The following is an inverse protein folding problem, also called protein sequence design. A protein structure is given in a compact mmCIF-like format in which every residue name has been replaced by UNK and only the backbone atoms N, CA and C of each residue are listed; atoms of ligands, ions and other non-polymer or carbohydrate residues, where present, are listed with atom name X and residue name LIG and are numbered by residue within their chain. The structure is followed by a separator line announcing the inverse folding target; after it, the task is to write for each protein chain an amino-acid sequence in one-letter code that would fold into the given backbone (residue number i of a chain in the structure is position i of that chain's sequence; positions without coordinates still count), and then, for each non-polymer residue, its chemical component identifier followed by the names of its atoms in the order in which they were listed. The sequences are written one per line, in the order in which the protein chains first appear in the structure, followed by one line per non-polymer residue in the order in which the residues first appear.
data_IF_139101596590
#
_entry.id   IF_139101596590
#
_cell.length_a   1.000
_cell.length_b   1.000
_cell.length_c   1.000
_cell.angle_alpha   90.00
_cell.angle_beta   90.00
_cell.angle_gamma   90.00
#
_symmetry.space_group_name_H-M   'P 1'
#
loop_
_entity.id
_entity.type
_entity.pdbx_description
1 polymer ?
#
# COMPACT_ATOMS: atom_id res chain seq x y z
N UNK A 1 -16.92 29.04 -0.68
CA UNK A 1 -16.30 27.36 -0.28
C UNK A 1 -17.11 26.08 -0.96
N UNK A 2 -17.75 25.90 -0.97
CA UNK A 2 -18.81 24.67 -1.34
C UNK A 2 -18.85 24.40 -2.83
N UNK A 3 -18.72 25.66 -3.49
CA UNK A 3 -18.62 25.63 -5.16
C UNK A 3 -17.33 24.79 -5.37
N UNK A 4 -16.57 25.65 -5.64
CA UNK A 4 -15.38 25.33 -5.51
C UNK A 4 -15.05 23.75 -5.03
N UNK A 5 -15.73 23.25 -3.81
CA UNK A 5 -14.79 22.20 -3.63
C UNK A 5 -16.23 20.83 -4.35
N UNK A 6 -17.20 21.23 -4.78
CA UNK A 6 -18.21 21.12 -5.93
C UNK A 6 -17.78 20.94 -7.06
N UNK A 7 -16.98 21.74 -7.46
CA UNK A 7 -16.15 21.63 -8.81
C UNK A 7 -15.01 20.48 -8.89
N UNK A 8 -14.11 20.67 -7.92
CA UNK A 8 -12.70 20.14 -7.53
C UNK A 8 -13.06 18.40 -7.83
N UNK A 9 -14.45 17.88 -6.96
CA UNK A 9 -14.95 16.40 -6.61
C UNK A 9 -15.29 16.92 -7.98
N UNK A 10 -16.20 17.11 -8.91
CA UNK A 10 -16.76 16.71 -10.30
C UNK A 10 -15.67 16.68 -11.48
N UNK A 11 -14.79 17.09 -11.18
CA UNK A 11 -13.18 17.38 -12.02
C UNK A 11 -12.74 15.40 -12.34
N UNK A 12 -12.48 15.58 -10.60
CA UNK A 12 -11.55 14.65 -10.50
C UNK A 12 -12.45 13.46 -10.77
N UNK A 13 -13.78 13.13 -10.43
CA UNK A 13 -14.70 12.03 -10.84
C UNK A 13 -14.60 11.91 -12.32
N UNK A 14 -14.99 12.98 -13.10
CA UNK A 14 -14.87 12.55 -14.96
C UNK A 14 -13.72 12.30 -15.11
N UNK A 15 -12.32 11.82 -14.26
CA UNK A 15 -11.32 11.86 -14.60
C UNK A 15 -10.88 9.95 -14.04
N UNK A 16 -11.51 9.71 -12.26
CA UNK A 16 -11.26 8.74 -11.93
C UNK A 16 -11.63 7.57 -12.89
N UNK A 17 -10.29 7.01 -12.99
CA UNK A 17 -10.50 5.50 -13.26
C UNK A 17 -9.87 4.55 -12.37
N UNK A 18 -10.60 3.73 -11.66
CA UNK A 18 -9.99 2.90 -10.48
C UNK A 18 -9.27 1.65 -11.26
N UNK A 19 -9.48 1.39 -12.83
CA UNK A 19 -8.72 0.32 -12.63
C UNK A 19 -8.56 0.07 -14.52
N UNK A 20 -9.08 0.77 -15.28
CA UNK A 20 -8.55 1.24 -16.64
C UNK A 20 -7.91 2.22 -17.03
N UNK A 21 -6.52 2.07 -17.05
CA UNK A 21 -5.80 3.11 -17.23
C UNK A 21 -6.00 3.80 -19.05
N UNK A 22 -6.50 3.05 -20.20
CA UNK A 22 -6.09 3.11 -21.30
C UNK A 22 -6.65 4.95 -21.96
N UNK A 23 -7.23 5.56 -21.13
CA UNK A 23 -7.22 6.87 -21.07
C UNK A 23 -6.06 7.82 -20.97
N UNK A 24 -4.93 7.19 -20.45
CA UNK A 24 -3.90 7.95 -20.50
C UNK A 24 -2.84 8.37 -22.05
N UNK A 25 -2.23 9.32 -22.15
CA UNK A 25 -1.57 9.59 -23.10
C UNK A 25 -0.16 8.85 -23.88
N UNK A 26 0.06 7.73 -23.02
CA UNK A 26 1.13 7.49 -22.73
C UNK A 26 1.18 5.28 -23.01
N UNK A 27 0.09 5.03 -23.69
CA UNK A 27 -0.20 3.27 -24.08
C UNK A 27 0.99 2.48 -24.39
N UNK A 28 2.04 3.32 -24.79
CA UNK A 28 3.40 2.58 -25.03
C UNK A 28 4.11 1.86 -23.49
N UNK A 29 3.59 2.60 -22.43
CA UNK A 29 4.46 2.38 -21.03
C UNK A 29 3.72 0.69 -20.45
N UNK A 30 3.95 -0.43 -20.12
CA UNK A 30 3.27 -1.69 -19.49
C UNK A 30 3.10 -1.30 -18.08
N UNK A 31 3.92 -0.38 -17.57
CA UNK A 31 3.12 0.00 -16.19
C UNK A 31 1.32 0.36 -15.94
N UNK A 32 0.96 0.91 -17.12
CA UNK A 32 -0.31 1.58 -17.49
C UNK A 32 -1.56 0.15 -17.71
N UNK A 33 -1.10 -1.41 -17.38
CA UNK A 33 -1.99 -2.43 -17.12
C UNK A 33 -2.36 -2.76 -15.84
N UNK A 34 -0.94 -2.13 -15.06
CA UNK A 34 -1.16 -2.21 -13.45
C UNK A 34 -2.49 -1.84 -12.70
N UNK A 35 -3.40 -1.16 -13.50
CA UNK A 35 -4.87 -1.33 -13.09
C UNK A 35 -5.68 -2.21 -13.23
N UNK A 36 -5.77 -2.84 -14.61
CA UNK A 36 -6.63 -3.74 -14.75
C UNK A 36 -5.94 -5.34 -14.46
N UNK A 37 -4.32 -5.29 -14.08
CA UNK A 37 -4.23 -6.60 -13.60
C UNK A 37 -4.79 -6.52 -11.78
N UNK A 38 -4.80 -5.13 -11.30
CA UNK A 38 -4.90 -5.30 -9.71
C UNK A 38 -6.79 -5.56 -9.65
N UNK A 39 -7.52 -5.59 -11.11
CA UNK A 39 -8.77 -6.07 -10.50
C UNK A 39 -8.95 -7.66 -11.18
N UNK A 40 -7.86 -7.60 -12.01
CA UNK A 40 -7.53 -9.39 -12.03
C UNK A 40 -7.32 -10.09 -10.96
N UNK A 41 -6.23 -9.67 -10.52
CA UNK A 41 -5.94 -10.84 -9.43
C UNK A 41 -6.84 -10.84 -7.87
N UNK A 42 -7.49 -9.75 -8.08
CA UNK A 42 -8.87 -9.22 -6.97
C UNK A 42 -9.96 -10.19 -7.11
N UNK A 43 -10.04 -10.51 -8.36
CA UNK A 43 -11.19 -11.28 -8.60
C UNK A 43 -10.96 -12.24 -8.38
N UNK A 44 -9.55 -13.13 -8.83
CA UNK A 44 -8.97 -14.18 -8.66
C UNK A 44 -9.13 -14.40 -6.88
N UNK A 45 -9.06 -12.87 -5.77
CA UNK A 45 -8.80 -13.56 -4.43
C UNK A 45 -10.26 -14.13 -4.07
N UNK A 46 -10.82 -12.77 -4.75
CA UNK A 46 -12.29 -13.27 -4.36
C UNK A 46 -12.85 -14.60 -4.36
N UNK A 47 -13.35 -14.76 -5.72
CA UNK A 47 -13.91 -16.29 -6.54
C UNK A 47 -13.20 -17.21 -5.64
N UNK A 48 -11.56 -17.25 -5.75
CA UNK A 48 -10.78 -18.22 -4.93
C UNK A 48 -11.36 -18.69 -3.23
N UNK A 49 -11.32 -17.37 -2.61
CA UNK A 49 -11.99 -17.15 -1.33
C UNK A 49 -13.16 -17.71 -0.97
N UNK A 50 -13.55 -17.43 -1.77
CA UNK A 50 -15.32 -18.10 -1.66
C UNK A 50 -15.24 -19.63 -1.62
N UNK A 51 -14.85 -20.47 -2.91
CA UNK A 51 -14.75 -21.76 -3.00
C UNK A 51 -13.57 -21.98 -1.73
N UNK A 52 -12.76 -21.35 -0.59
CA UNK A 52 -12.15 -21.91 0.01
C UNK A 52 -12.68 -22.01 2.04
N UNK A 53 -14.28 -20.87 1.62
CA UNK A 53 -15.26 -21.24 2.76
C UNK A 53 -15.73 -21.98 2.53
N UNK A 54 -16.09 -22.94 1.66
CA UNK A 54 -17.00 -24.15 1.62
C UNK A 54 -16.15 -25.34 2.66
N UNK A 55 -15.00 -25.23 2.96
CA UNK A 55 -13.69 -26.52 3.47
C UNK A 55 -13.17 -25.53 4.99
N UNK A 56 -13.43 -24.41 5.23
CA UNK A 56 -12.73 -23.84 6.41
C UNK A 56 -13.44 -23.72 7.67
N UNK A 57 -12.98 -24.17 8.34
CA UNK A 57 -13.20 -24.33 10.34
C UNK A 57 -12.86 -22.56 10.74
N UNK A 58 -13.68 -22.06 10.99
CA UNK A 58 -12.86 -20.66 11.66
C UNK A 58 -13.42 -21.02 12.91
N UNK A 59 -12.05 -21.83 13.73
CA UNK A 59 -12.03 -22.30 14.80
C UNK A 59 -10.69 -22.65 15.71
N UNK A 60 -10.49 -22.32 16.53
CA UNK A 60 -9.20 -22.64 17.47
C UNK A 60 -8.42 -24.29 16.98
N UNK A 61 -9.35 -24.67 17.11
CA UNK A 61 -9.33 -26.25 17.09
C UNK A 61 -9.08 -26.67 15.62
N UNK A 62 -9.74 -26.34 14.78
CA UNK A 62 -10.28 -26.33 13.51
C UNK A 62 -9.55 -25.47 12.18
N UNK A 63 -9.15 -24.24 12.36
CA UNK A 63 -8.67 -23.93 11.28
C UNK A 63 -7.33 -24.18 10.73
N UNK A 64 -6.34 -24.68 11.55
CA UNK A 64 -5.20 -24.89 11.25
C UNK A 64 -5.45 -26.63 10.49
N UNK A 65 -5.91 -27.29 10.99
CA UNK A 65 -6.26 -28.61 10.36
C UNK A 65 -7.21 -28.62 8.78
N UNK A 66 -8.30 -27.41 9.13
CA UNK A 66 -8.61 -27.42 8.08
C UNK A 66 -8.38 -26.99 6.96
N UNK A 67 -7.22 -26.26 6.81
CA UNK A 67 -5.94 -25.75 5.82
C UNK A 67 -5.53 -27.03 5.16
N UNK A 68 -4.35 -27.85 6.60
CA UNK A 68 -4.29 -29.21 5.72
C UNK A 68 -4.72 -29.41 5.10
N UNK A 69 -6.02 -29.77 5.52
CA UNK A 69 -7.21 -30.93 4.76
C UNK A 69 -6.98 -30.41 3.40
N UNK A 70 -7.96 -29.06 3.14
CA UNK A 70 -7.76 -28.12 1.89
C UNK A 70 -6.78 -28.55 0.73
N UNK A 71 -5.45 -28.53 1.69
CA UNK A 71 -3.95 -28.63 0.83
C UNK A 71 -3.73 -30.47 0.34
N UNK A 72 -4.42 -30.90 1.52
CA UNK A 72 -3.81 -32.45 1.07
C UNK A 72 -4.80 -33.25 0.57
N UNK A 73 -6.18 -33.23 0.90
CA UNK A 73 -7.55 -34.14 0.53
C UNK A 73 -8.22 -33.64 -0.31
N UNK A 74 -8.20 -32.45 -0.09
CA UNK A 74 -9.57 -31.79 -0.83
C UNK A 74 -9.03 -31.64 -2.76
N UNK A 75 -9.64 -32.26 -3.85
CA UNK A 75 -9.23 -32.26 -5.33
C UNK A 75 -8.45 -30.85 -5.97
N UNK A 76 -8.02 -30.51 -5.73
CA UNK A 76 -7.28 -29.56 -6.83
C UNK A 76 -7.37 -28.26 -5.61
N UNK A 77 -7.75 -28.61 -4.04
CA UNK A 77 -7.35 -27.35 -2.74
C UNK A 77 -6.03 -27.20 -3.00
N UNK A 78 -4.83 -27.61 -2.82
CA UNK A 78 -3.65 -27.04 -3.24
C UNK A 78 -3.74 -25.73 -3.98
N UNK A 79 -4.19 -25.86 -5.11
CA UNK A 79 -3.87 -25.09 -6.78
C UNK A 79 -5.30 -23.78 -6.46
N UNK A 80 -6.48 -24.23 -5.43
CA UNK A 80 -6.95 -23.16 -5.42
C UNK A 80 -6.48 -22.38 -4.13
N UNK A 81 -5.81 -22.56 -3.00
CA UNK A 81 -5.26 -21.97 -2.20
C UNK A 81 -4.03 -21.50 -2.51
N UNK A 82 -3.15 -21.84 -3.60
CA UNK A 82 -2.31 -21.61 -4.36
C UNK A 82 -2.34 -20.29 -5.01
N UNK A 83 -3.74 -20.17 -5.85
CA UNK A 83 -4.14 -19.26 -6.55
C UNK A 83 -4.77 -18.22 -5.57
N UNK A 84 -5.14 -18.39 -4.21
CA UNK A 84 -5.78 -17.17 -3.78
C UNK A 84 -4.57 -16.55 -3.12
N UNK A 85 -3.62 -17.13 -3.04
CA UNK A 85 -2.47 -16.71 -2.28
C UNK A 85 -1.41 -16.13 -3.10
N UNK A 86 -0.94 -16.06 -4.28
CA UNK A 86 -0.52 -15.45 -5.14
C UNK A 86 -1.27 -14.68 -5.76
N UNK A 87 -2.79 -14.43 -5.81
CA UNK A 87 -3.33 -13.57 -6.36
C UNK A 87 -3.65 -12.58 -5.27
N UNK A 88 -3.65 -13.05 -4.29
CA UNK A 88 -3.53 -11.05 -2.92
C UNK A 88 -2.29 -10.90 -3.36
N UNK A 89 -0.99 -11.38 -2.84
CA UNK A 89 0.18 -11.03 -3.39
C UNK A 89 0.12 -10.43 -4.46
N UNK A 90 0.01 -10.94 -5.31
CA UNK A 90 -0.82 -9.95 -6.74
C UNK A 90 -1.06 -8.74 -6.65
N UNK A 91 -2.19 -8.77 -5.87
CA UNK A 91 -3.21 -7.09 -5.90
C UNK A 91 -2.16 -6.34 -4.78
N UNK A 92 -1.68 -6.69 -3.60
CA UNK A 92 -0.87 -5.79 -3.38
C UNK A 92 0.27 -5.10 -3.75
N UNK A 93 0.81 -5.99 -4.90
CA UNK A 93 1.84 -5.67 -5.79
C UNK A 93 1.93 -4.67 -6.23
N UNK A 94 0.55 -5.20 -7.65
CA UNK A 94 0.21 -4.19 -8.40
C UNK A 94 -0.19 -3.08 -8.07
N UNK A 95 -0.61 -2.61 -6.69
CA UNK A 95 -1.41 -1.39 -6.32
C UNK A 95 0.22 -0.26 -5.80
N UNK A 96 1.03 -1.09 -5.21
CA UNK A 96 2.67 -0.67 -4.43
C UNK A 96 3.09 0.11 -6.14
N UNK A 97 3.30 -0.77 -6.76
CA UNK A 97 3.78 -0.73 -8.01
C UNK A 97 3.12 0.88 -8.74
N UNK A 98 2.13 0.76 -8.83
CA UNK A 98 1.50 1.58 -9.49
C UNK A 98 1.13 2.95 -8.81
N UNK A 99 1.20 3.22 -6.93
CA UNK A 99 1.65 4.11 -6.45
C UNK A 99 2.90 4.57 -6.68
N UNK A 100 3.82 4.14 -6.99
CA UNK A 100 5.16 4.05 -7.12
C UNK A 100 5.53 5.20 -8.87
N UNK A 101 5.19 4.12 -9.76
CA UNK A 101 4.43 4.79 -11.37
C UNK A 101 3.55 6.48 -10.99
N UNK A 102 2.75 6.34 -10.62
CA UNK A 102 1.92 7.41 -10.38
C UNK A 102 2.44 8.37 -9.56
N UNK A 103 3.69 8.01 -8.36
CA UNK A 103 4.49 8.83 -7.70
C UNK A 103 5.37 9.80 -8.72
N UNK A 104 6.46 8.57 -9.53
CA UNK A 104 7.66 9.03 -10.27
C UNK A 104 7.41 10.12 -12.00
N UNK A 105 6.15 9.70 -12.19
CA UNK A 105 5.60 10.46 -13.00
C UNK A 105 4.66 11.50 -12.93
N UNK A 106 4.39 11.88 -11.57
CA UNK A 106 3.52 13.21 -11.27
C UNK A 106 2.35 12.43 -11.55
N UNK A 107 1.64 11.98 -12.14
CA UNK A 107 0.00 11.26 -12.11
C UNK A 107 -0.57 11.93 -11.04
N UNK A 108 -0.37 11.96 -9.92
CA UNK A 108 -0.97 12.31 -8.79
C UNK A 108 -1.26 13.37 -8.21
N UNK A 109 -0.70 14.80 -9.28
CA UNK A 109 -1.57 16.01 -9.25
C UNK A 109 -2.10 16.18 -9.88
N UNK A 110 -3.11 17.51 -10.08
CA UNK A 110 -4.30 17.58 -10.80
C UNK A 110 -4.38 17.53 -12.18
N UNK A 111 -5.33 16.43 -12.63
CA UNK A 111 -6.46 15.99 -12.05
C UNK A 111 -6.68 14.62 -11.18
N UNK A 112 -5.50 14.32 -10.83
CA UNK A 112 -4.94 12.52 -10.15
C UNK A 112 -5.01 12.36 -9.09
N UNK A 113 -5.75 13.71 -7.93
CA UNK A 113 -4.87 13.69 -6.89
C UNK A 113 -6.53 12.55 -5.98
N UNK A 114 -7.62 12.41 -6.70
CA UNK A 114 -8.86 11.50 -6.14
C UNK A 114 -8.11 9.76 -6.07
N UNK A 115 -7.71 9.44 -7.81
CA UNK A 115 -7.07 8.47 -7.80
C UNK A 115 -5.90 7.81 -6.96
N UNK A 116 -5.33 8.94 -6.59
CA UNK A 116 -3.39 8.72 -5.52
C UNK A 116 -4.35 8.42 -4.53
N UNK A 117 -5.27 9.32 -3.96
CA UNK A 117 -5.70 8.64 -2.47
C UNK A 117 -6.92 7.15 -2.40
N UNK A 118 -7.46 7.36 -3.50
CA UNK A 118 -7.84 5.98 -3.32
C UNK A 118 -6.99 4.66 -3.40
N UNK A 119 -5.73 5.02 -4.30
CA UNK A 119 -4.42 4.08 -4.64
C UNK A 119 -4.20 3.92 -2.76
N UNK A 120 -4.05 4.72 -2.08
CA UNK A 120 -3.55 4.64 -0.86
C UNK A 120 -4.41 3.66 0.26
N UNK A 121 -5.67 4.09 -0.01
CA UNK A 121 -7.18 3.71 0.59
C UNK A 121 -7.06 2.69 0.36
N UNK A 122 -6.94 1.94 -1.21
CA UNK A 122 -6.80 0.66 -1.42
C UNK A 122 -6.05 -0.31 -1.07
N UNK A 123 -4.98 0.29 -1.17
CA UNK A 123 -3.68 -0.19 -0.02
C UNK A 123 -3.31 -0.78 1.28
N UNK A 124 -3.94 0.45 2.08
CA UNK A 124 -4.92 0.06 3.45
C UNK A 124 -5.67 -1.18 3.44
N UNK A 125 -6.89 -0.95 2.65
CA UNK A 125 -7.92 -1.75 2.48
C UNK A 125 -7.12 -3.68 2.27
N UNK A 126 -6.39 -3.45 1.22
CA UNK A 126 -5.78 -4.69 1.45
C UNK A 126 -4.86 -5.56 2.11
N UNK A 127 -4.08 -4.50 2.66
CA UNK A 127 -3.48 -5.04 3.79
C UNK A 127 -3.96 -5.49 4.53
N UNK A 128 -5.35 -4.61 5.40
CA UNK A 128 -5.87 -5.01 6.00
C UNK A 128 -6.55 -6.59 6.39
N UNK A 129 -7.02 -7.02 4.95
CA UNK A 129 -7.67 -7.85 4.28
C UNK A 129 -6.74 -9.08 4.06
N UNK A 130 -5.22 -8.71 3.93
CA UNK A 130 -3.93 -9.90 3.62
C UNK A 130 -3.78 -10.09 5.31
N UNK A 131 -3.98 -9.22 6.13
CA UNK A 131 -3.51 -9.79 8.00
C UNK A 131 -4.40 -10.33 8.30
N UNK A 132 -5.98 -10.10 7.64
CA UNK A 132 -7.36 -10.55 8.84
C UNK A 132 -7.36 -12.26 7.87
N UNK A 133 -7.12 -12.51 6.41
CA UNK A 133 -6.99 -13.72 6.00
C UNK A 133 -5.40 -14.34 6.10
N UNK A 134 -4.72 -14.02 6.47
CA UNK A 134 -3.17 -14.39 7.02
C UNK A 134 -3.20 -15.26 8.35
N UNK A 135 -4.12 -14.12 9.28
CA UNK A 135 -4.52 -14.92 10.51
C UNK A 135 -5.12 -16.80 10.11
N UNK A 136 -5.55 -16.46 9.38
CA UNK A 136 -7.17 -18.34 9.04
C UNK A 136 -6.22 -19.09 9.20
N UNK A 137 -4.80 -18.96 8.39
CA UNK A 137 -4.08 -20.38 8.69
C UNK A 137 -3.48 -20.71 9.95
N UNK A 138 -3.93 -19.75 11.14
CA UNK A 138 -3.83 -20.40 12.51
C UNK A 138 -2.38 -21.27 12.74
N UNK A 139 -1.39 -20.68 11.75
CA UNK A 139 0.49 -20.93 12.39
C UNK A 139 1.00 -20.25 13.28
N UNK A 140 2.18 -20.39 13.01
CA UNK A 140 2.92 -19.78 14.48
C UNK A 140 3.56 -18.64 13.69
N UNK A 141 3.90 -18.38 12.36
CA UNK A 141 4.43 -17.15 11.63
C UNK A 141 2.91 -15.92 11.73
N UNK A 142 2.01 -16.43 11.27
CA UNK A 142 0.41 -15.77 11.35
C UNK A 142 -0.12 -14.95 12.68
N UNK A 143 0.38 -15.89 13.37
CA UNK A 143 -0.71 -16.13 15.02
C UNK A 143 0.31 -15.11 15.71
N UNK A 144 1.46 -14.83 15.35
CA UNK A 144 2.54 -13.43 15.70
C UNK A 144 2.95 -12.28 15.53
N UNK A 145 2.05 -12.17 14.03
CA UNK A 145 2.38 -11.50 13.72
C UNK A 145 0.74 -10.32 13.69
N UNK A 146 -0.15 -11.17 13.82
CA UNK A 146 -1.55 -10.73 14.24
C UNK A 146 -1.52 -10.17 15.56
N UNK A 147 -0.77 -10.68 16.60
CA UNK A 147 -0.56 -10.39 17.24
C UNK A 147 -0.09 -9.17 17.84
N UNK A 148 1.58 -9.04 16.80
CA UNK A 148 1.98 -7.68 16.97
C UNK A 148 1.03 -6.52 16.53
N UNK A 149 0.95 -6.85 15.15
CA UNK A 149 -0.33 -5.89 14.62
C UNK A 149 -1.36 -5.31 15.40
N UNK A 150 -1.83 -6.21 16.37
CA UNK A 150 -3.03 -6.04 16.97
C UNK A 150 -2.79 -5.05 18.34
N UNK A 151 -1.77 -4.95 18.68
CA UNK A 151 -1.00 -4.77 19.82
C UNK A 151 -0.01 -3.25 19.69
N UNK A 152 0.01 -2.95 18.62
CA UNK A 152 0.24 -1.57 17.99
C UNK A 152 0.06 -0.61 18.54
N UNK A 153 -1.45 -0.23 18.48
CA UNK A 153 -2.46 0.46 18.85
C UNK A 153 -2.34 0.54 20.39
N UNK A 154 -2.01 -0.15 21.44
CA UNK A 154 -1.61 -0.01 23.04
C UNK A 154 -0.42 1.43 22.89
N UNK A 155 0.25 1.65 22.00
CA UNK A 155 1.26 2.51 22.05
C UNK A 155 0.34 3.94 22.23
N UNK A 156 -0.37 4.26 21.81
CA UNK A 156 -1.44 5.52 21.44
C UNK A 156 -2.02 5.82 23.22
N UNK A 157 -2.21 4.99 23.80
CA UNK A 157 -2.03 4.62 25.17
C UNK A 157 -0.97 5.76 26.50
N UNK A 158 0.33 5.41 25.25
CA UNK A 158 1.76 5.94 26.11
C UNK A 158 1.61 8.00 26.15
N UNK A 159 0.28 8.24 25.12
CA UNK A 159 0.78 9.57 24.94
C UNK A 159 0.28 10.36 26.34
N UNK A 160 0.71 11.63 26.63
CA UNK A 160 0.54 12.09 27.84
C UNK A 160 -0.83 12.89 27.63
N UNK A 161 -1.41 13.26 26.67
CA UNK A 161 -2.78 14.22 26.42
C UNK A 161 -3.93 13.26 26.32
N UNK A 162 -3.69 11.81 25.08
CA UNK A 162 -4.71 11.10 25.08
C UNK A 162 -5.06 9.52 25.46
N UNK A 163 -3.60 9.18 25.82
CA UNK A 163 -3.73 8.12 26.80
C UNK A 163 -4.47 7.49 27.44
N UNK A 164 -4.83 8.47 28.73
CA UNK A 164 -5.98 8.28 29.58
C UNK A 164 -6.96 8.05 29.03
N UNK A 165 -7.47 8.29 27.68
CA UNK A 165 -8.53 7.85 27.23
C UNK A 165 -9.14 6.21 27.24
N UNK A 166 -7.81 5.63 26.60
CA UNK A 166 -7.56 4.73 26.62
C UNK A 166 -8.05 3.91 25.06
N UNK A 167 -7.80 4.92 24.34
CA UNK A 167 -8.30 4.59 22.97
C UNK A 167 -7.49 3.61 22.31
N UNK A 168 -6.47 3.61 22.18
CA UNK A 168 -5.47 2.15 21.59
C UNK A 168 -5.59 0.79 22.44
N UNK A 169 -6.18 0.59 23.49
CA UNK A 169 -6.75 -0.72 24.61
C UNK A 169 -8.26 -1.14 24.05
N UNK A 170 -8.82 0.25 23.70
CA UNK A 170 -10.53 -0.03 23.19
C UNK A 170 -9.99 -0.96 22.00
N UNK A 171 -9.52 -0.20 21.03
CA UNK A 171 -9.21 -0.77 19.72
C UNK A 171 -8.40 -1.96 19.50
N UNK A 172 -7.44 -2.64 20.32
CA UNK A 172 -6.91 -3.12 20.72
C UNK A 172 -7.81 -4.53 21.43
N UNK A 173 -8.52 -4.23 21.79
CA UNK A 173 -9.82 -4.97 22.67
C UNK A 173 -10.54 -5.76 21.74
N UNK A 174 -10.82 -4.64 21.16
CA UNK A 174 -12.25 -4.66 19.51
C UNK A 174 -11.68 -5.95 18.76
N UNK A 175 -11.05 -5.71 18.46
CA UNK A 175 -9.99 -6.83 17.63
C UNK A 175 -10.03 -8.18 18.39
N UNK A 176 -8.73 -8.27 19.33
CA UNK A 176 -8.72 -9.75 20.06
C UNK A 176 -9.97 -9.75 20.31
N UNK A 177 -11.11 -9.45 20.67
CA UNK A 177 -12.16 -10.41 21.62
C UNK A 177 -11.81 -10.80 22.50
N UNK A 178 -10.95 -10.66 23.80
CA UNK A 178 -10.50 -10.94 24.82
C UNK A 178 -9.13 -10.74 25.05
N UNK A 179 -8.26 -11.09 26.03
CA UNK A 179 -7.21 -10.60 26.81
C UNK A 179 -5.86 -10.83 26.15
N UNK A 180 -6.43 -12.16 24.68
CA UNK A 180 -5.33 -12.43 23.77
C UNK A 180 -5.94 -12.93 22.91
N UNK A 181 -5.29 -13.35 21.94
CA UNK A 181 -5.75 -14.02 20.94
C UNK A 181 -6.35 -15.04 20.79
N UNK A 182 -7.78 -15.58 20.54
CA UNK A 182 -8.20 -17.04 20.59
C UNK A 182 -9.28 -16.91 19.70
N UNK A 183 -10.47 -17.54 20.11
CA UNK A 183 -11.83 -18.06 19.77
C UNK A 183 -12.51 -16.76 19.22
N UNK A 184 -12.95 -15.58 19.73
CA UNK A 184 -13.26 -14.79 19.59
C UNK A 184 -12.68 -13.92 18.62
N UNK A 185 -11.06 -13.70 18.04
CA UNK A 185 -10.29 -13.12 17.10
C UNK A 185 -10.31 -13.57 15.91
N UNK A 186 -10.23 -15.35 15.80
CA UNK A 186 -10.12 -15.99 14.48
C UNK A 186 -11.21 -15.45 14.11
N UNK A 187 -12.97 -15.35 14.72
CA UNK A 187 -14.21 -15.65 13.76
C UNK A 187 -14.64 -14.08 13.61
N UNK A 188 -13.82 -13.13 14.40
CA UNK A 188 -13.68 -11.69 13.70
C UNK A 188 -13.07 -11.55 12.66
N UNK A 189 -11.98 -11.91 12.39
CA UNK A 189 -11.04 -12.16 11.42
C UNK A 189 -11.69 -12.63 10.30
N UNK A 190 -11.94 -13.84 10.62
CA UNK A 190 -12.86 -14.35 9.21
C UNK A 190 -14.06 -13.22 8.87
N UNK A 191 -14.89 -12.80 9.35
CA UNK A 191 -15.73 -11.99 9.35
C UNK A 191 -15.36 -10.89 8.50
N UNK A 192 -14.12 -10.35 9.17
CA UNK A 192 -13.61 -9.28 8.52
C UNK A 192 -13.27 -9.02 7.15
N UNK A 193 -12.44 -10.28 6.91
CA UNK A 193 -12.12 -10.92 6.18
C UNK A 193 -12.77 -10.68 4.94
N UNK A 194 -13.84 -12.03 4.66
CA UNK A 194 -14.57 -11.58 3.85
C UNK A 194 -15.85 -10.20 3.95
N UNK A 195 -15.83 -9.59 4.75
CA UNK A 195 -16.80 -8.70 4.56
C UNK A 195 -16.04 -7.36 3.76
N UNK A 196 -14.91 -6.95 3.97
CA UNK A 196 -13.99 -6.28 3.44
C UNK A 196 -14.04 -6.44 1.72
N UNK A 197 -13.88 -7.82 1.52
CA UNK A 197 -14.13 -8.23 0.10
C UNK A 197 -15.29 -8.02 -0.53
N UNK A 198 -16.40 -8.78 0.14
CA UNK A 198 -17.56 -8.48 -0.34
C UNK A 198 -18.09 -6.94 -0.60
N UNK A 199 -17.85 -6.11 0.55
CA UNK A 199 -18.38 -4.42 0.80
C UNK A 199 -17.92 -3.78 -1.09
N UNK A 200 -16.32 -4.03 -0.97
CA UNK A 200 -15.48 -3.45 -1.85
C UNK A 200 -16.20 -4.42 -3.39
N UNK A 201 -16.42 -5.54 -3.46
CA UNK A 201 -17.12 -5.97 -4.18
C UNK A 201 -18.21 -5.39 -5.29
N UNK A 202 -19.29 -4.99 -4.39
CA UNK A 202 -20.58 -4.60 -4.32
C UNK A 202 -20.08 -3.04 -4.50
N UNK A 203 -19.37 -2.44 -4.21
CA UNK A 203 -19.06 -0.74 -4.08
C UNK A 203 -18.57 -0.53 -5.96
N UNK A 204 -17.41 -1.51 -6.20
CA UNK A 204 -16.87 -1.28 -7.45
C UNK A 204 -17.90 -1.60 -8.34
N UNK A 205 -18.47 -2.73 -8.45
CA UNK A 205 -19.15 -3.57 -9.04
C UNK A 205 -20.78 -2.40 -10.06
N UNK A 206 -21.11 -1.74 -8.25
CA UNK A 206 -22.08 -0.77 -8.23
C UNK A 206 -21.33 0.67 -9.21
N UNK A 207 -20.31 0.46 -8.88
CA UNK A 207 -19.34 2.14 -10.05
C UNK A 207 -19.19 1.54 -10.92
N UNK A 208 -18.88 0.56 -11.79
CA UNK A 208 -18.95 -0.21 -12.70
C UNK A 208 -20.06 -0.04 -13.67
N UNK A 209 -21.31 0.16 -12.87
CA UNK A 209 -22.75 -0.03 -13.64
C UNK A 209 -22.93 1.17 -14.17
N UNK A 210 -22.62 2.00 -12.98
CA UNK A 210 -22.87 3.55 -12.88
C UNK A 210 -22.24 4.49 -14.19
N UNK A 211 -20.86 4.24 -14.28
CA UNK A 211 -20.19 4.78 -15.02
C UNK A 211 -19.69 3.98 -16.08
N UNK A 212 -20.72 2.80 -16.53
CA UNK A 212 -20.70 1.74 -17.70
C UNK A 212 -19.23 1.96 -18.42
N UNK A 213 -17.60 2.17 -17.50
CA UNK A 213 -16.77 1.83 -17.50
C UNK A 213 -16.75 0.19 -17.80
N UNK A 214 -15.07 0.09 -18.44
CA UNK A 214 -14.64 -1.44 -18.91
C UNK A 214 -13.87 -1.44 -17.32
N UNK A 215 -14.06 -2.97 -16.92
CA UNK A 215 -13.54 -3.79 -15.75
C UNK A 215 -12.00 -4.04 -16.09
N UNK A 216 -11.62 -4.50 -16.99
CA UNK A 216 -10.62 -5.15 -17.59
C UNK A 216 -10.61 -4.57 -18.92
N UNK A 217 -9.16 -4.22 -19.12
CA UNK A 217 -9.08 -3.20 -20.50
C UNK A 217 -7.77 -3.71 -20.86
N UNK A 218 -7.66 -5.09 -21.24
CA UNK A 218 -5.99 -6.04 -21.48
C UNK A 218 -6.60 -7.32 -22.48
N UNK A 219 -5.10 -7.52 -23.41
CA UNK A 219 -5.61 -8.58 -24.26
C UNK A 219 -5.77 -9.60 -23.63
N UNK A 220 -5.94 -10.95 -24.69
CA UNK A 220 -6.13 -12.15 -23.89
C UNK A 220 -4.76 -12.93 -23.83
N UNK A 221 -3.58 -12.01 -24.08
CA UNK A 221 -2.29 -12.91 -23.58
C UNK A 221 -1.87 -12.56 -22.50
N UNK A 222 -1.70 -10.94 -21.93
CA UNK A 222 -1.40 -11.14 -20.35
C UNK A 222 -2.39 -11.54 -19.63
N UNK A 223 -3.70 -11.77 -19.50
CA UNK A 223 -4.16 -12.48 -18.89
C UNK A 223 -4.26 -13.97 -18.93
N UNK A 224 -4.09 -14.33 -19.84
CA UNK A 224 -3.44 -16.14 -19.68
C UNK A 224 -2.00 -16.26 -19.24
N UNK A 225 -1.15 -15.39 -19.44
CA UNK A 225 0.25 -15.13 -18.83
C UNK A 225 0.14 -15.27 -17.34
N UNK A 226 -0.67 -14.52 -17.19
CA UNK A 226 -0.71 -14.12 -15.27
C UNK A 226 -1.77 -15.27 -14.84
N UNK A 227 -2.41 -15.46 -15.70
CA UNK A 227 -2.93 -17.49 -15.28
C UNK A 227 -2.20 -18.66 -14.67
N UNK A 228 -1.32 -18.69 -16.12
CA UNK A 228 -0.30 -19.47 -15.91
C UNK A 228 0.61 -19.66 -15.20
N UNK A 229 1.32 -17.91 -15.28
CA UNK A 229 2.38 -17.71 -13.75
C UNK A 229 2.02 -17.82 -12.19
N UNK A 230 0.26 -17.94 -12.05
CA UNK A 230 -0.42 -18.00 -11.27
C UNK A 230 -0.40 -20.07 -10.63
N UNK A 231 -0.65 -20.16 -11.84
CA UNK A 231 -0.39 -22.05 -11.50
C UNK A 231 0.29 -22.66 -11.31
N UNK A 232 1.50 -22.18 -12.14
CA UNK A 232 2.94 -22.56 -12.47
C UNK A 232 3.72 -22.15 -10.69
N UNK A 233 3.28 -21.27 -10.22
CA UNK A 233 3.97 -20.99 -8.86
C UNK A 233 3.06 -21.50 -7.72
N UNK A 234 1.67 -22.04 -7.95
CA UNK A 234 1.14 -22.24 -7.23
C UNK A 234 1.62 -23.56 -7.21
N UNK A 235 2.08 -24.56 -8.11
CA UNK A 235 2.60 -26.00 -8.21
C UNK A 235 4.27 -25.75 -7.61
N UNK A 236 5.04 -24.81 -8.19
CA UNK A 236 6.63 -25.02 -7.95
C UNK A 236 6.66 -24.61 -6.57
N UNK A 237 5.73 -23.62 -5.62
CA UNK A 237 5.71 -22.79 -5.09
C UNK A 237 4.63 -23.14 -4.11
N UNK A 238 4.34 -24.11 -3.52
CA UNK A 238 3.01 -24.59 -2.80
C UNK A 238 2.87 -23.36 -1.51
N UNK A 239 1.72 -23.12 -1.35
CA UNK A 239 0.64 -22.31 -0.47
C UNK A 239 1.75 -22.57 1.45
N UNK A 240 2.96 -22.62 1.75
CA UNK A 240 3.23 -23.22 2.85
C UNK A 240 1.92 -23.16 4.28
N UNK A 241 1.91 -24.11 4.89
CA UNK A 241 0.73 -23.98 6.30
C UNK A 241 2.06 -24.16 7.45
N UNK A 242 2.85 -23.96 7.13
CA UNK A 242 4.12 -24.01 8.28
C UNK A 242 4.00 -24.70 9.54
N UNK A 243 3.45 -24.40 10.45
CA UNK A 243 3.20 -25.11 11.83
C UNK A 243 2.85 -24.71 12.61
N UNK A 244 1.42 -25.14 12.88
CA UNK A 244 0.47 -24.79 14.07
C UNK A 244 0.88 -23.56 15.40
N UNK A 245 0.27 -22.33 15.60
CA UNK A 245 0.63 -21.68 16.44
C UNK A 245 0.53 -22.56 17.52
N UNK A 246 1.34 -22.13 18.57
CA UNK A 246 1.35 -22.31 19.84
C UNK A 246 1.66 -20.81 20.82
N UNK A 247 0.96 -20.38 21.46
CA UNK A 247 0.72 -19.18 22.06
C UNK A 247 2.02 -19.53 22.98
N UNK A 248 2.68 -20.23 23.44
CA UNK A 248 3.55 -20.25 24.43
C UNK A 248 4.84 -20.21 23.81
N UNK A 249 4.88 -20.47 22.63
CA UNK A 249 6.27 -20.15 21.58
C UNK A 249 6.26 -19.53 20.82
N UNK A 250 6.86 -17.99 21.30
CA UNK A 250 7.51 -16.79 20.53
C UNK A 250 8.64 -17.77 19.30
N UNK A 251 8.15 -17.31 18.13
CA UNK A 251 9.57 -17.51 17.29
C UNK A 251 10.02 -16.14 17.02
N UNK A 252 11.58 -16.75 17.17
CA UNK A 252 12.37 -15.28 16.38
C UNK A 252 13.26 -15.68 15.26
N UNK A 253 12.87 -14.07 14.04
CA UNK A 253 12.41 -13.78 14.04
C UNK A 253 10.91 -13.50 14.04
N UNK A 254 9.93 -12.77 14.43
CA UNK A 254 8.57 -12.45 14.39
C UNK A 254 8.61 -12.29 12.58
N UNK A 255 8.14 -12.55 11.79
CA UNK A 255 8.02 -12.51 10.04
C UNK A 255 6.68 -12.05 10.10
N UNK A 256 6.38 -11.34 9.15
CA UNK A 256 4.62 -10.92 8.53
C UNK A 256 5.00 -11.38 7.19
N UNK A 257 4.30 -11.52 6.35
CA UNK A 257 4.13 -11.72 4.81
C UNK A 257 4.91 -10.16 4.91
N UNK A 258 5.58 -9.94 2.86
CA UNK A 258 6.56 -9.37 2.65
C UNK A 258 6.29 -7.92 2.72
N UNK A 259 5.16 -7.70 2.38
CA UNK A 259 4.96 -6.35 2.49
C UNK A 259 4.24 -5.83 3.59
N UNK A 260 4.73 -6.17 4.88
CA UNK A 260 4.87 -6.17 6.35
C UNK A 260 6.35 -5.78 6.61
N UNK A 261 6.94 -6.12 5.83
CA UNK A 261 8.52 -6.50 6.75
C UNK A 261 9.00 -5.34 6.69
N UNK A 262 9.26 -4.70 5.87
CA UNK A 262 9.36 -3.24 6.21
C UNK A 262 8.88 -2.35 7.32
N UNK A 263 7.58 -2.05 7.43
CA UNK A 263 7.32 -1.71 8.13
C UNK A 263 7.46 -1.85 9.91
N UNK A 264 7.30 -3.20 9.68
CA UNK A 264 7.66 -4.28 11.46
C UNK A 264 8.55 -4.08 11.80
N UNK A 265 10.09 -3.91 10.37
CA UNK A 265 11.29 -3.03 11.15
C UNK A 265 11.65 -1.56 11.63
N UNK A 266 10.51 -1.02 11.06
CA UNK A 266 10.57 0.70 11.39
C UNK A 266 10.04 0.34 12.95
N UNK A 267 8.95 -0.31 13.02
CA UNK A 267 8.44 -0.38 14.30
C UNK A 267 9.49 -1.17 15.41
N UNK A 268 10.77 -2.03 15.37
CA UNK A 268 11.08 -2.40 16.00
C UNK A 268 12.55 -1.05 16.25
N UNK A 269 12.76 -0.74 15.49
CA UNK A 269 13.65 0.75 15.98
C UNK A 269 13.17 1.86 15.94
N UNK A 270 11.88 2.07 16.47
CA UNK A 270 11.28 2.84 17.11
C UNK A 270 10.84 3.16 18.39
N UNK A 271 11.07 4.54 19.15
CA UNK A 271 10.29 4.04 20.68
C UNK A 271 8.81 4.01 20.47
N UNK A 272 8.26 3.37 21.49
CA UNK A 272 6.69 2.96 21.75
C UNK A 272 5.61 4.02 20.81
N UNK A 273 5.82 5.32 21.23
CA UNK A 273 5.31 6.27 20.27
C UNK A 273 5.14 6.16 18.74
N UNK A 274 6.50 6.13 18.64
CA UNK A 274 6.62 6.44 17.32
C UNK A 274 6.38 5.17 16.45
N UNK A 275 6.79 4.19 16.62
CA UNK A 275 6.16 3.14 16.32
C UNK A 275 4.83 2.26 16.54
N UNK A 276 3.66 3.38 17.12
CA UNK A 276 2.45 3.42 17.04
C UNK A 276 2.02 4.84 16.06
N UNK A 277 2.73 5.97 16.11
CA UNK A 277 2.15 6.43 14.67
C UNK A 277 2.65 6.76 13.46
N UNK A 278 4.47 6.15 13.42
CA UNK A 278 4.80 5.97 12.20
C UNK A 278 3.88 5.77 11.17
N UNK A 279 3.59 4.29 11.05
CA UNK A 279 3.05 3.89 9.81
C UNK A 279 1.60 4.78 9.63
N UNK A 280 0.72 5.37 10.84
CA UNK A 280 -0.06 5.92 10.43
C UNK A 280 -0.20 7.85 9.78
N UNK A 281 1.38 8.33 10.18
CA UNK A 281 2.22 9.07 9.49
C UNK A 281 2.29 9.20 8.20
N UNK A 282 3.20 8.08 7.93
CA UNK A 282 3.55 7.44 6.48
C UNK A 282 2.58 7.50 5.32
N UNK A 283 1.45 7.04 5.83
CA UNK A 283 0.48 6.80 4.99
C UNK A 283 -0.84 8.30 4.73
N UNK A 284 -0.49 8.89 5.73
CA UNK A 284 -1.32 10.27 5.75
C UNK A 284 -0.37 11.25 5.10
N UNK A 285 1.47 11.33 4.85
CA UNK A 285 2.14 11.75 4.01
C UNK A 285 1.81 11.74 2.90
N UNK A 286 1.37 10.35 2.64
CA UNK A 286 1.16 9.66 1.38
C UNK A 286 0.58 10.18 0.44
N UNK A 287 -0.66 10.18 1.42
CA UNK A 287 -1.69 10.75 0.36
C UNK A 287 -2.33 12.13 0.44
N UNK A 288 -1.67 12.78 1.56
CA UNK A 288 -1.52 14.52 0.99
C UNK A 288 -0.30 14.81 0.49
N UNK A 289 0.73 13.57 -0.63
CA UNK A 289 1.97 14.56 -1.50
C UNK A 289 1.02 15.27 -2.91
N UNK A 290 -0.37 15.43 -3.11
CA UNK A 290 -0.65 16.31 -4.45
C UNK A 290 -0.80 17.43 -3.53
N UNK A 291 -1.31 17.83 -2.32
CA UNK A 291 -1.11 18.87 -1.86
C UNK A 291 0.12 19.46 -1.61
N UNK A 292 0.99 18.96 -0.87
CA UNK A 292 2.35 19.36 -0.38
C UNK A 292 2.77 19.42 -1.65
N UNK A 293 3.07 18.63 -2.83
CA UNK A 293 3.89 19.37 -4.06
C UNK A 293 3.30 20.28 -4.70
N UNK A 294 3.62 21.67 -4.71
CA UNK A 294 3.26 22.61 -5.31
C UNK A 294 4.55 23.46 -6.27
N UNK A 295 5.21 21.98 -7.05
CA UNK A 295 5.87 22.29 -8.23
C UNK A 295 5.54 22.08 -9.44
N UNK A 296 5.29 22.99 -10.66
CA UNK A 296 4.74 23.07 -11.50
C UNK A 296 4.61 21.93 -12.73
N UNK A 297 6.02 21.36 -12.46
CA UNK A 297 6.58 20.13 -13.48
C UNK A 297 5.69 18.87 -13.02
N UNK A 298 6.30 17.95 -13.79
CA UNK A 298 5.70 16.91 -13.35
C UNK A 298 6.90 15.50 -13.42
N UNK A 299 7.60 16.19 -14.35
CA UNK A 299 8.80 14.84 -14.39
C UNK A 299 9.40 15.17 -12.90
N UNK A 300 10.82 14.10 -12.81
CA UNK A 300 11.25 13.64 -11.57
C UNK A 300 12.31 14.56 -10.96
N UNK A 301 12.92 15.40 -12.17
CA UNK A 301 13.91 16.40 -11.88
C UNK A 301 13.37 17.63 -11.80
N UNK A 302 11.87 18.03 -12.39
CA UNK A 302 11.30 19.10 -11.84
C UNK A 302 10.84 19.66 -10.36
N UNK A 303 10.99 18.53 -10.05
CA UNK A 303 10.24 18.06 -8.24
C UNK A 303 11.48 17.70 -7.37
N UNK A 304 12.66 18.25 -7.28
CA UNK A 304 13.87 17.14 -6.52
C UNK A 304 13.86 16.78 -5.39
N UNK A 305 12.99 17.36 -4.35
CA UNK A 305 12.78 17.46 -3.16
C UNK A 305 11.67 16.12 -2.79
N UNK A 306 10.52 15.93 -3.91
CA UNK A 306 9.39 14.90 -3.93
C UNK A 306 10.03 13.41 -4.50
N UNK A 307 11.31 13.81 -5.73
CA UNK A 307 12.13 12.59 -5.74
C UNK A 307 13.09 11.92 -5.24
N UNK A 308 13.57 12.84 -4.21
CA UNK A 308 14.27 12.33 -3.57
C UNK A 308 13.50 11.16 -2.29
N UNK A 309 12.37 11.70 -1.81
CA UNK A 309 11.61 11.26 -1.00
C UNK A 309 10.99 9.70 -1.37
N UNK A 310 10.60 10.09 -2.61
CA UNK A 310 9.94 8.77 -2.98
C UNK A 310 11.21 7.82 -3.23
N UNK A 311 12.53 8.14 -3.57
CA UNK A 311 13.96 6.93 -3.75
C UNK A 311 13.76 6.78 -2.81
N UNK A 312 14.28 7.13 -1.34
CA UNK A 312 13.96 6.88 0.17
C UNK A 312 13.32 6.11 0.33
N UNK A 313 12.36 6.33 -0.07
CA UNK A 313 10.63 5.27 0.76
C UNK A 313 11.03 3.63 -0.21
N UNK A 314 11.42 4.04 -1.41
CA UNK A 314 11.52 2.64 -1.98
C UNK A 314 13.05 1.96 -1.66
N UNK A 315 14.05 2.65 -1.13
CA UNK A 315 15.19 2.21 -0.49
C UNK A 315 14.94 1.20 0.74
N UNK A 316 14.25 2.80 1.35
CA UNK A 316 13.78 2.35 3.04
C UNK A 316 12.71 0.74 3.11
N UNK A 317 11.72 0.83 2.05
CA UNK A 317 11.22 -0.36 1.67
C UNK A 317 12.16 -1.77 1.38
N UNK A 318 13.32 -1.11 0.23
CA UNK A 318 14.11 -2.81 0.06
C UNK A 318 14.59 -2.89 1.44
N UNK A 319 15.32 -2.05 1.68
CA UNK A 319 16.81 -2.01 3.03
C UNK A 319 15.84 -2.54 4.63
N UNK A 320 14.76 -2.57 4.52
CA UNK A 320 14.32 -2.97 5.83
C UNK A 320 13.65 -3.90 5.88
N UNK A 321 13.41 -4.67 4.22
CA UNK A 321 12.78 -6.00 4.20
C UNK A 321 14.18 -6.45 4.18
N UNK A 322 15.25 -6.20 3.68
CA UNK A 322 16.10 -6.91 3.68
C UNK A 322 16.58 -7.52 5.33
N UNK A 323 16.61 -5.97 6.04
CA UNK A 323 17.27 -6.40 7.34
C UNK A 323 16.75 -7.26 8.35
N UNK A 324 15.61 -7.45 8.17
CA UNK A 324 14.31 -8.29 8.94
C UNK A 324 14.11 -9.70 8.84
N UNK A 325 14.42 -9.87 6.93
CA UNK A 325 14.66 -11.49 6.21
C UNK A 325 15.53 -11.91 7.01
N UNK A 326 17.16 -11.33 6.92
CA UNK A 326 17.89 -11.84 7.38
C UNK A 326 18.41 -11.44 8.85
N UNK A 327 17.60 -10.85 9.29
CA UNK A 327 17.71 -11.09 10.79
C UNK A 327 19.04 -10.70 11.35
N UNK A 328 19.48 -9.50 10.74
CA UNK A 328 20.50 -8.95 10.68
C UNK A 328 21.10 -7.34 11.36
N UNK A 329 19.81 -6.74 11.49
CA UNK A 329 19.45 -5.35 12.37
C UNK A 329 20.61 -4.90 13.69
N UNK A 330 20.76 -4.48 13.89
CA UNK A 330 21.51 -3.59 14.88
C UNK A 330 20.52 -2.56 15.63
N UNK A 331 19.82 -3.22 16.27
CA UNK A 331 18.72 -2.03 16.99
C UNK A 331 19.05 -1.01 17.70
N UNK A 332 20.56 -1.45 18.50
CA UNK A 332 21.05 -0.22 19.19
C UNK A 332 21.38 1.01 18.65
N UNK A 333 22.21 1.19 17.04
CA UNK A 333 23.23 1.89 16.46
C UNK A 333 22.33 2.04 15.55
N UNK A 334 21.43 1.36 15.04
CA UNK A 334 21.27 1.54 13.24
C UNK A 334 20.10 2.52 13.62
N UNK A 335 19.53 2.60 14.20
CA UNK A 335 18.26 3.88 14.34
C UNK A 335 19.04 5.27 14.69
N UNK A 336 20.06 5.47 15.16
CA UNK A 336 20.28 7.06 14.94
C UNK A 336 21.47 7.21 13.85
N UNK A 337 22.37 6.33 13.40
CA UNK A 337 22.69 6.50 11.94
C UNK A 337 22.03 6.67 10.50
N UNK A 338 20.51 6.01 10.75
CA UNK A 338 19.43 6.13 9.66
C UNK A 338 18.79 6.99 10.01
N UNK A 339 18.49 7.75 11.11
CA UNK A 339 17.95 8.97 11.31
C UNK A 339 18.79 10.38 10.86
N UNK A 340 19.85 10.10 11.16
CA UNK A 340 20.82 11.27 10.78
C UNK A 340 21.36 11.36 9.43
N UNK A 341 21.75 10.28 8.69
CA UNK A 341 21.41 10.17 6.97
C UNK A 341 20.06 10.84 6.60
N UNK A 342 18.59 10.21 7.01
CA UNK A 342 17.77 10.61 6.32
C UNK A 342 17.98 11.89 6.54
N UNK A 343 18.05 12.73 8.07
CA UNK A 343 18.14 14.39 8.21
C UNK A 343 19.15 15.06 7.01
N UNK A 344 20.34 14.49 6.82
CA UNK A 344 21.44 14.95 6.01
C UNK A 344 20.68 15.08 4.44
N UNK A 345 19.96 14.07 3.75
CA UNK A 345 19.19 13.61 2.56
C UNK A 345 18.25 14.76 2.51
N UNK A 346 17.33 14.75 3.49
CA UNK A 346 16.38 15.36 3.08
C UNK A 346 17.03 16.96 2.69
N UNK A 347 17.66 17.66 3.90
CA UNK A 347 18.28 18.82 3.73
C UNK A 347 18.56 19.20 2.52
N UNK A 348 19.74 18.12 1.79
CA UNK A 348 20.25 18.16 0.40
C UNK A 348 19.14 18.41 -0.26
N UNK A 349 18.35 17.34 -0.28
CA UNK A 349 17.18 17.46 -1.15
C UNK A 349 16.35 18.90 -1.46
N UNK A 350 15.91 19.29 -0.12
CA UNK A 350 15.48 20.99 -0.15
C UNK A 350 16.12 22.01 -0.27
N UNK A 351 17.75 21.74 -0.14
CA UNK A 351 18.30 22.82 -1.08
C UNK A 351 18.37 22.74 -2.53
N UNK A 352 18.34 21.33 -2.99
CA UNK A 352 18.07 20.80 -4.37
C UNK A 352 16.75 21.81 -4.91
N UNK A 353 15.47 21.47 -4.28
CA UNK A 353 14.67 22.11 -4.70
C UNK A 353 14.65 23.67 -4.54
N UNK A 354 15.21 24.49 -3.44
CA UNK A 354 15.12 26.04 -3.44
C UNK A 354 16.04 26.67 -4.54
N UNK A 355 17.29 25.39 -4.96
CA UNK A 355 18.17 25.96 -6.29
C UNK A 355 17.15 26.00 -7.49
N UNK A 356 16.59 24.87 -7.75
CA UNK A 356 16.13 24.73 -8.75
C UNK A 356 14.46 26.09 -8.68
N UNK A 357 13.87 25.65 -7.83
CA UNK A 357 12.67 27.08 -8.11
C UNK A 357 13.33 28.24 -8.25
N UNK A 358 14.59 28.91 -7.75
CA UNK A 358 15.41 30.53 -8.16
C UNK A 358 15.67 30.51 -9.16
N UNK A 359 15.93 29.57 -9.90
CA UNK A 359 16.66 29.33 -11.65
C UNK A 359 15.37 29.79 -12.24
N UNK A 360 14.40 28.31 -12.08
CA UNK A 360 12.77 28.68 -12.84
C UNK A 360 12.53 30.36 -12.73
N UNK A 361 12.71 30.97 -11.36
CA UNK A 361 11.86 31.89 -11.24
C UNK A 361 12.73 33.05 -12.52
N UNK A 362 14.48 33.34 -12.04
CA UNK A 362 15.14 33.85 -12.98
C UNK A 362 14.80 33.59 -14.28
N UNK A 363 14.60 32.58 -14.97
CA UNK A 363 14.60 32.21 -16.23
C UNK A 363 12.91 33.41 -16.84
N UNK A 364 12.45 33.00 -15.69
CA UNK A 364 10.63 33.19 -16.32
C UNK A 364 11.00 34.70 -16.51
N UNK A 365 11.69 35.52 -15.62
CA UNK A 365 11.70 37.51 -15.70
C UNK A 365 12.49 37.85 -16.52
N UNK A 366 13.57 36.84 -17.20
CA UNK A 366 14.08 37.26 -18.55
C UNK A 366 13.85 37.61 -19.90
N UNK A 367 12.36 37.52 -19.96
CA UNK A 367 11.75 37.71 -21.55
C UNK A 367 10.93 38.86 -21.50
N UNK A 368 11.12 39.73 -20.56
CA UNK A 368 10.63 41.41 -20.61
C UNK A 368 11.66 42.57 -20.63
N UNK A 369 12.89 42.23 -20.20
CA UNK A 369 14.01 42.99 -20.43
C UNK A 369 14.49 43.31 -21.56
N UNK A 370 14.26 42.22 -22.67
CA UNK A 370 14.79 42.09 -23.99
C UNK A 370 13.60 42.75 -24.95
N UNK A 371 12.33 42.83 -24.82
CA UNK A 371 11.25 43.27 -25.45
C UNK A 371 11.15 44.87 -25.67
N UNK A 372 11.34 45.34 -24.08
CA UNK A 372 11.46 46.77 -23.84
C UNK A 372 12.79 47.61 -24.72
N UNK A 373 14.26 46.56 -24.20
CA UNK A 373 15.25 46.94 -24.84
C UNK A 373 15.39 47.12 -26.71
N UNK A 374 14.28 46.40 -27.44
CA UNK A 374 13.88 46.15 -28.79
C UNK A 374 12.92 47.62 -29.10
N UNK A 375 11.89 47.57 -28.03
CA UNK A 375 11.02 48.60 -28.32
C UNK A 375 11.29 49.96 -28.39
N UNK A 376 12.87 50.37 -27.04
CA UNK A 376 13.40 51.71 -27.07
C UNK A 376 14.63 51.82 -28.36
N UNK A 377 15.02 50.57 -29.00
CA UNK A 377 15.86 50.89 -29.84
C UNK A 377 15.21 51.29 -31.55
N UNK A 378 14.04 50.90 -31.58
CA UNK A 378 12.95 51.54 -32.79
C UNK A 378 12.53 52.70 -32.36
N UNK A 379 12.29 53.43 -31.47
CA UNK A 379 11.95 54.75 -30.91
C UNK A 379 13.11 56.16 -31.09
N UNK A 380 14.38 55.26 -31.25
CA UNK A 380 15.66 56.09 -31.61
C UNK A 380 16.23 56.35 -32.70
N UNK A 381 15.17 56.19 -33.62
CA UNK A 381 16.24 56.42 -35.27
C UNK A 381 15.14 56.95 -36.18
N UNK A 382 14.00 57.72 -35.72
CA UNK A 382 12.78 58.57 -36.14
C UNK A 382 13.36 59.91 -36.13
#
# INVERSE_FOLDING_TARGET
MWERLRDWVRERRERLDLFDETLVARQDNPLYLLGPLLYYFWMITVVTGVVLMIWYEPTTSGAYSSIERIQREVPLGWLIRGLHKYAADGVILTIILRIYRMYFLGEYKKPGELSWMLGFLGLILAMISGITGYLLIWNQRAFWAAKTVLTVPVYFDELPIIGPMGFGSMIAYIFLGGPAIGQATITRFYALHFGISLVLLILIEVFFQRTRRKRINMSLLPIVLFLVMLVVISYVLPAESGRRADPTRTPLPILSDWYFLALYQYVKYTPPLWAGLGPGLLITYGMLVPFLDRSKGRRPLERPFFFVVGVMALIYFLAFTTLILFNIAVIEREPFIIMNLTAVILILALIWELRYRRRQRAAADQPRASAAAAVGRAAGHG
#
